data_IF_685847559024
#
_entry.id   IF_685847559024
#
_cell.length_a   1.000
_cell.length_b   1.000
_cell.length_c   1.000
_cell.angle_alpha   90.00
_cell.angle_beta   90.00
_cell.angle_gamma   90.00
#
_symmetry.space_group_name_H-M   'P 1'
#
loop_
_entity.id
_entity.type
_entity.pdbx_description
1 polymer ?
#
# COMPACT_ATOMS: atom_id res chain seq x y z
N UNK A 1 -15.10 -5.14 9.71
CA UNK A 1 -14.97 -5.87 8.19
C UNK A 1 -16.21 -6.16 7.92
N UNK A 2 -15.84 -5.84 6.35
CA UNK A 2 -17.62 -6.08 5.97
C UNK A 2 -17.69 -8.01 5.23
N UNK A 3 -18.66 -8.70 5.59
CA UNK A 3 -18.94 -9.61 5.62
C UNK A 3 -19.21 -9.66 3.62
N UNK A 4 -19.06 -10.98 2.60
CA UNK A 4 -19.63 -10.81 1.20
C UNK A 4 -20.37 -11.56 0.94
N UNK A 5 -20.30 -12.79 2.18
CA UNK A 5 -21.29 -14.19 1.74
C UNK A 5 -20.82 -14.56 0.57
N UNK A 6 -19.53 -14.65 0.03
CA UNK A 6 -18.97 -15.49 -1.23
C UNK A 6 -18.19 -16.21 -0.43
N UNK A 7 -18.15 -17.97 -1.00
CA UNK A 7 -17.55 -18.86 -0.70
C UNK A 7 -17.10 -19.34 -1.95
N UNK A 8 -15.95 -20.03 -2.09
CA UNK A 8 -15.25 -19.86 -2.67
C UNK A 8 -14.17 -21.37 -2.28
N UNK A 9 -13.86 -22.40 -3.06
CA UNK A 9 -12.84 -23.78 -3.15
C UNK A 9 -11.61 -23.10 -3.60
N UNK A 10 -11.07 -23.20 -2.78
CA UNK A 10 -9.23 -23.37 -2.97
C UNK A 10 -9.34 -24.18 -4.51
N UNK A 11 -8.53 -23.64 -5.66
CA UNK A 11 -8.32 -25.43 -6.48
C UNK A 11 -7.55 -26.19 -6.12
N UNK A 12 -6.58 -26.82 -6.87
CA UNK A 12 -5.65 -27.99 -6.92
C UNK A 12 -4.10 -27.18 -6.48
N UNK A 13 -4.18 -26.41 -6.92
CA UNK A 13 -2.68 -25.45 -7.11
C UNK A 13 -3.10 -24.91 -5.67
N UNK A 14 -3.71 -24.48 -4.85
CA UNK A 14 -3.62 -23.58 -4.64
C UNK A 14 -4.40 -22.39 -4.76
N UNK A 15 -4.83 -21.97 -5.32
CA UNK A 15 -5.50 -20.30 -5.74
C UNK A 15 -6.59 -20.25 -5.66
N UNK A 16 -7.55 -18.93 -5.21
CA UNK A 16 -8.41 -18.81 -4.77
C UNK A 16 -8.52 -17.59 -6.14
N UNK A 17 -9.83 -17.44 -6.57
CA UNK A 17 -10.41 -16.82 -8.00
C UNK A 17 -11.12 -15.28 -7.25
N UNK A 18 -11.24 -14.50 -7.60
CA UNK A 18 -11.32 -13.62 -7.06
C UNK A 18 -12.72 -12.89 -7.73
N UNK A 19 -14.21 -13.30 -7.41
CA UNK A 19 -14.70 -12.44 -8.40
C UNK A 19 -14.43 -11.20 -9.19
N UNK A 20 -14.68 -10.96 -10.71
CA UNK A 20 -14.43 -9.75 -11.25
C UNK A 20 -14.64 -8.17 -10.51
N UNK A 21 -16.28 -8.43 -10.40
CA UNK A 21 -17.31 -7.29 -9.49
C UNK A 21 -16.15 -6.97 -8.07
N UNK A 22 -15.75 -7.67 -7.13
CA UNK A 22 -15.06 -7.34 -6.20
C UNK A 22 -13.91 -7.00 -6.85
N UNK A 23 -12.86 -7.71 -7.52
CA UNK A 23 -11.36 -6.98 -7.66
C UNK A 23 -11.83 -5.67 -8.51
N UNK A 24 -12.75 -5.16 -8.93
CA UNK A 24 -12.74 -4.10 -9.88
C UNK A 24 -13.35 -2.83 -8.73
N UNK A 25 -14.12 -3.12 -7.14
CA UNK A 25 -14.97 -2.24 -6.34
C UNK A 25 -13.10 -2.01 -5.47
N UNK A 26 -12.50 -3.50 -5.46
CA UNK A 26 -11.57 -2.69 -4.84
C UNK A 26 -9.88 -2.10 -5.28
N UNK A 27 -10.21 -1.97 -6.78
CA UNK A 27 -9.00 -1.70 -7.72
C UNK A 27 -7.86 -2.73 -7.36
N UNK A 28 -7.93 -4.32 -7.50
CA UNK A 28 -6.87 -4.62 -7.18
C UNK A 28 -6.50 -5.78 -8.60
N UNK A 29 -6.93 -5.27 -9.77
CA UNK A 29 -7.00 -5.51 -11.24
C UNK A 29 -5.95 -5.46 -11.50
N UNK A 30 -4.81 -6.24 -12.08
CA UNK A 30 -3.37 -6.41 -12.36
C UNK A 30 -2.47 -5.26 -11.92
N UNK A 31 -2.63 -5.07 -10.47
CA UNK A 31 -2.08 -4.37 -9.52
C UNK A 31 -1.23 -5.39 -8.62
N UNK A 32 -0.15 -5.18 -7.47
CA UNK A 32 0.24 -6.18 -6.49
C UNK A 32 -0.75 -6.01 -5.23
N UNK A 33 -0.84 -7.15 -4.70
CA UNK A 33 -1.57 -7.34 -3.91
C UNK A 33 -0.80 -8.13 -2.26
N UNK A 34 -1.44 -7.63 -1.03
CA UNK A 34 -0.53 -7.63 -0.24
C UNK A 34 -1.28 -8.86 1.01
N UNK A 35 -0.60 -9.71 0.92
CA UNK A 35 -1.61 -11.24 1.97
C UNK A 35 -0.52 -10.97 3.35
N UNK A 36 -1.62 -10.63 4.29
CA UNK A 36 -1.14 -10.38 5.30
C UNK A 36 -2.29 -11.62 6.24
N UNK A 37 -1.51 -11.92 7.39
CA UNK A 37 -2.00 -12.81 8.19
C UNK A 37 -2.62 -12.01 9.27
N UNK A 38 -3.96 -11.97 10.06
CA UNK A 38 -4.45 -11.03 11.01
C UNK A 38 -5.17 -11.90 11.57
N UNK A 39 -5.10 -12.05 13.36
CA UNK A 39 -6.15 -13.15 14.00
C UNK A 39 -6.81 -14.10 13.42
N UNK A 40 -5.55 -15.19 12.71
CA UNK A 40 -5.91 -16.49 11.68
C UNK A 40 -6.86 -16.01 10.57
N UNK A 41 -6.93 -15.03 9.92
CA UNK A 41 -7.53 -14.84 8.76
C UNK A 41 -6.53 -14.04 7.92
N UNK A 42 -6.60 -14.41 6.53
CA UNK A 42 -5.42 -14.43 5.46
C UNK A 42 -6.78 -12.81 4.93
N UNK A 43 -6.21 -11.99 5.15
CA UNK A 43 -6.42 -10.33 4.66
C UNK A 43 -5.38 -10.46 3.43
N UNK A 44 -6.54 -9.75 2.47
CA UNK A 44 -5.84 -9.55 1.28
C UNK A 44 -6.33 -7.85 0.81
N UNK A 45 -5.28 -7.00 0.20
CA UNK A 45 -5.35 -5.91 0.06
C UNK A 45 -4.80 -5.15 -1.00
N UNK A 46 -5.05 -4.22 -1.51
CA UNK A 46 -4.06 -3.30 -2.74
C UNK A 46 -2.63 -3.36 -1.99
N UNK A 47 -1.80 -3.65 -2.36
CA UNK A 47 -0.56 -3.22 -2.09
C UNK A 47 -0.11 -1.89 -2.10
N UNK A 48 0.38 -0.92 -1.25
CA UNK A 48 0.64 0.50 -1.02
C UNK A 48 2.26 0.27 -0.49
N UNK A 49 2.99 1.28 -1.29
CA UNK A 49 4.36 1.48 -0.90
C UNK A 49 4.51 2.27 0.57
N UNK A 50 5.64 1.82 1.62
CA UNK A 50 5.39 2.70 2.71
C UNK A 50 5.68 4.04 2.77
N UNK A 51 5.58 4.49 3.75
CA UNK A 51 6.11 6.14 3.67
C UNK A 51 7.68 5.81 4.33
N UNK A 52 8.41 6.35 3.05
CA UNK A 52 10.21 6.22 3.23
C UNK A 52 10.64 6.47 4.87
N UNK A 53 10.14 7.46 5.73
CA UNK A 53 10.63 7.99 6.56
C UNK A 53 10.30 7.13 8.14
N UNK A 54 8.88 6.97 7.48
CA UNK A 54 8.16 6.15 8.90
C UNK A 54 8.03 4.64 8.50
N UNK A 55 7.98 3.96 7.30
CA UNK A 55 7.94 2.69 6.77
C UNK A 55 6.32 2.33 6.58
N UNK A 56 5.45 3.19 7.29
CA UNK A 56 3.79 2.96 7.42
C UNK A 56 3.58 3.10 6.38
N UNK A 57 2.54 2.27 5.41
CA UNK A 57 2.01 1.81 4.80
C UNK A 57 0.34 2.69 5.02
N UNK A 58 0.00 3.95 4.34
CA UNK A 58 -1.28 4.89 4.48
C UNK A 58 -1.56 5.15 3.15
N UNK A 59 -3.26 5.46 3.17
CA UNK A 59 -3.49 5.89 2.26
C UNK A 59 -3.52 7.56 2.01
N UNK A 60 -2.90 7.70 2.57
CA UNK A 60 -2.64 9.02 2.87
C UNK A 60 -0.77 9.44 2.27
N UNK A 61 -0.69 8.74 2.35
CA UNK A 61 1.28 8.90 1.79
C UNK A 61 0.91 9.35 0.00
N UNK A 62 2.00 10.33 0.08
CA UNK A 62 2.03 11.19 -1.34
C UNK A 62 3.27 10.77 -1.92
N UNK A 63 2.84 10.99 -3.53
CA UNK A 63 4.17 10.43 -4.24
C UNK A 63 4.46 12.15 -4.28
N UNK A 64 6.05 12.04 -4.24
CA UNK A 64 6.79 13.36 -4.92
C UNK A 64 7.98 12.63 -5.78
N UNK A 65 8.84 13.49 -6.53
CA UNK A 65 9.55 12.63 -7.19
C UNK A 65 9.70 11.82 -8.61
N UNK A 66 8.46 11.85 -8.90
CA UNK A 66 7.72 11.41 -10.27
C UNK A 66 7.45 10.05 -9.73
N UNK A 67 6.96 9.54 -8.71
CA UNK A 67 6.75 8.67 -7.96
C UNK A 67 7.91 8.09 -6.73
N UNK A 68 8.91 8.46 -7.31
CA UNK A 68 10.28 7.96 -6.74
C UNK A 68 10.26 7.95 -4.95
N UNK A 69 9.66 9.13 -4.48
CA UNK A 69 9.94 9.37 -3.03
C UNK A 69 7.91 8.80 -2.52
N UNK A 70 8.09 8.28 -1.49
CA UNK A 70 6.20 8.13 -1.29
C UNK A 70 6.52 8.63 0.26
N UNK A 71 6.07 9.59 0.81
CA UNK A 71 5.97 9.90 2.30
C UNK A 71 4.95 10.66 2.77
N UNK A 72 4.65 10.13 3.83
CA UNK A 72 3.25 10.50 4.48
C UNK A 72 3.42 12.12 5.05
N UNK A 73 1.65 12.84 4.65
CA UNK A 73 1.78 14.37 4.68
C UNK A 73 2.48 14.83 6.09
N UNK A 74 2.41 14.43 6.97
CA UNK A 74 3.27 15.31 8.29
C UNK A 74 4.51 14.85 8.20
N UNK A 75 5.40 13.90 7.61
CA UNK A 75 6.42 14.05 7.84
C UNK A 75 7.09 14.81 6.76
N UNK A 76 6.15 15.79 6.06
CA UNK A 76 7.19 16.24 4.43
C UNK A 76 7.78 17.64 4.70
N UNK A 77 7.19 18.24 6.22
CA UNK A 77 8.01 19.34 6.83
C UNK A 77 9.71 19.29 7.29
N UNK A 78 9.57 17.84 8.23
CA UNK A 78 10.93 17.04 7.96
C UNK A 78 12.04 17.35 7.36
N UNK A 79 11.38 16.60 5.94
CA UNK A 79 12.08 16.02 4.50
C UNK A 79 12.70 17.19 3.88
N UNK A 80 11.88 18.30 4.13
CA UNK A 80 12.05 19.76 3.63
C UNK A 80 13.68 20.63 4.29
N UNK A 81 13.15 20.40 5.43
CA UNK A 81 14.51 20.77 6.69
C UNK A 81 15.52 20.42 6.09
N UNK A 82 15.72 18.97 5.99
CA UNK A 82 16.86 18.58 6.25
C UNK A 82 17.16 18.21 4.50
N UNK A 83 16.43 18.87 3.79
CA UNK A 83 16.52 18.99 2.70
C UNK A 83 17.55 20.35 2.26
N UNK A 84 16.77 21.55 2.80
CA UNK A 84 17.57 22.79 3.35
C UNK A 84 18.65 23.02 3.86
N UNK A 85 19.03 22.37 4.48
CA UNK A 85 20.66 21.70 5.69
C UNK A 85 21.72 20.77 4.86
N UNK A 86 21.17 20.34 4.13
CA UNK A 86 21.62 19.81 2.74
C UNK A 86 21.80 20.40 1.64
N UNK A 87 21.64 21.28 1.38
CA UNK A 87 21.83 22.48 0.03
C UNK A 87 22.78 23.50 0.66
N UNK A 88 22.40 24.09 1.56
CA UNK A 88 23.87 25.15 2.59
C UNK A 88 25.22 24.32 2.77
N UNK A 89 25.36 22.94 2.88
CA UNK A 89 26.50 22.21 2.86
C UNK A 89 27.00 21.98 1.21
N UNK A 90 26.62 21.97 0.51
CA UNK A 90 26.70 22.15 -0.91
C UNK A 90 27.05 23.68 -1.60
N UNK A 91 27.05 24.47 -1.01
CA UNK A 91 27.41 26.13 -1.05
C UNK A 91 28.43 26.38 -0.58
#
# INVERSE_FOLDING_TARGET
MKFTGIIQYVDSKGRIGIPRELANILEIQAVPVDFTVENGLLVLQRHREACIITGKVSRRNISLANGKIKVHPKEVNQLIEELKEYLEKID
#
